data_IF_235568372716
#
_entry.id   IF_235568372716
#
_cell.length_a   1.000
_cell.length_b   1.000
_cell.length_c   1.000
_cell.angle_alpha   90.00
_cell.angle_beta   90.00
_cell.angle_gamma   90.00
#
_symmetry.space_group_name_H-M   'P 1'
#
loop_
_entity.id
_entity.type
_entity.pdbx_description
1 polymer ?
#
# COMPACT_ATOMS: atom_id res chain seq x y z
N UNK A 1 -24.65 -22.52 -17.16
CA UNK A 1 -25.02 -22.72 -15.93
C UNK A 1 -23.91 -23.58 -15.17
N UNK A 2 -23.35 -22.76 -14.40
CA UNK A 2 -21.81 -23.14 -13.22
C UNK A 2 -22.64 -24.25 -12.06
N UNK A 3 -22.71 -25.33 -12.55
CA UNK A 3 -22.63 -26.59 -11.13
C UNK A 3 -21.60 -25.97 -10.64
N UNK A 4 -22.21 -25.13 -9.31
CA UNK A 4 -21.25 -25.29 -8.35
C UNK A 4 -21.17 -27.03 -7.63
N UNK A 5 -20.20 -27.44 -7.32
CA UNK A 5 -19.98 -28.42 -7.05
C UNK A 5 -20.52 -28.23 -5.38
N UNK A 6 -21.36 -28.72 -5.08
CA UNK A 6 -21.74 -28.39 -3.63
C UNK A 6 -20.77 -29.48 -2.89
N UNK A 7 -20.14 -28.86 -2.39
CA UNK A 7 -18.61 -29.48 -1.37
C UNK A 7 -19.61 -30.26 -0.24
N UNK A 8 -19.59 -31.73 0.05
CA UNK A 8 -19.89 -32.71 0.77
C UNK A 8 -20.22 -31.79 2.70
N UNK A 9 -21.50 -31.79 2.92
CA UNK A 9 -21.66 -31.25 4.44
C UNK A 9 -21.07 -31.86 5.90
N UNK A 10 -20.25 -33.51 5.45
CA UNK A 10 -20.10 -34.13 6.32
C UNK A 10 -18.92 -34.75 6.12
N UNK A 11 -17.80 -34.13 5.94
CA UNK A 11 -16.35 -34.50 5.71
C UNK A 11 -15.75 -34.40 6.93
N UNK A 12 -14.89 -35.23 7.72
CA UNK A 12 -13.89 -35.13 8.53
C UNK A 12 -12.81 -33.63 8.75
N UNK A 13 -12.10 -33.22 9.95
CA UNK A 13 -11.26 -32.18 9.94
C UNK A 13 -9.97 -32.64 8.75
N UNK A 14 -9.72 -34.17 8.92
CA UNK A 14 -8.52 -34.08 8.14
C UNK A 14 -8.86 -34.38 6.98
N UNK A 15 -10.38 -34.65 6.14
CA UNK A 15 -11.17 -34.96 4.96
C UNK A 15 -11.21 -33.42 4.70
N UNK A 16 -11.30 -32.53 5.33
CA UNK A 16 -11.11 -30.50 4.86
C UNK A 16 -9.68 -30.43 4.64
N UNK A 17 -8.91 -30.92 5.16
CA UNK A 17 -7.48 -30.26 5.12
C UNK A 17 -7.03 -31.36 3.78
N UNK A 18 -7.21 -32.15 3.57
CA UNK A 18 -7.14 -33.41 2.60
C UNK A 18 -7.30 -32.29 1.37
N UNK A 19 -8.86 -31.80 1.01
CA UNK A 19 -9.34 -31.00 -0.17
C UNK A 19 -8.73 -29.89 -0.35
N UNK A 20 -8.33 -29.66 0.94
CA UNK A 20 -7.90 -27.77 0.78
C UNK A 20 -6.09 -27.98 0.16
N UNK A 21 -5.36 -28.71 0.50
CA UNK A 21 -4.39 -29.27 0.10
C UNK A 21 -4.19 -30.09 -1.82
N UNK A 22 -5.55 -30.42 -1.97
CA UNK A 22 -5.72 -30.84 -3.28
C UNK A 22 -6.06 -29.39 -4.23
N UNK A 23 -7.17 -28.39 -3.51
CA UNK A 23 -7.58 -27.03 -4.25
C UNK A 23 -5.98 -26.47 -4.44
N UNK A 24 -5.43 -26.36 -3.07
CA UNK A 24 -4.26 -25.09 -3.25
C UNK A 24 -3.48 -26.16 -4.45
N UNK A 25 -2.77 -27.36 -4.68
CA UNK A 25 -2.65 -27.60 -6.08
C UNK A 25 -2.56 -27.66 -7.62
N UNK A 26 -4.02 -27.59 -7.26
CA UNK A 26 -4.98 -26.91 -8.65
C UNK A 26 -4.93 -25.91 -8.53
N UNK A 27 -4.36 -24.59 -7.77
CA UNK A 27 -4.87 -23.47 -8.04
C UNK A 27 -6.50 -22.52 -7.81
N UNK A 28 -7.06 -23.60 -7.13
CA UNK A 28 -8.52 -23.28 -7.30
C UNK A 28 -8.83 -22.85 -6.07
N UNK A 29 -8.34 -21.69 -5.65
CA UNK A 29 -8.20 -21.12 -4.20
C UNK A 29 -9.91 -20.48 -3.45
N UNK A 30 -10.53 -20.02 -4.07
CA UNK A 30 -12.27 -20.64 -3.97
C UNK A 30 -12.35 -21.48 -3.41
N UNK A 31 -12.50 -22.36 -3.96
CA UNK A 31 -12.51 -24.11 -3.54
C UNK A 31 -12.19 -24.17 -1.89
N UNK A 32 -10.83 -23.41 -2.08
CA UNK A 32 -9.58 -23.90 -0.66
C UNK A 32 -10.44 -23.25 0.27
N UNK A 33 -11.03 -21.78 0.09
CA UNK A 33 -11.87 -21.10 1.03
C UNK A 33 -12.84 -21.94 1.58
N UNK A 34 -13.79 -22.23 0.55
CA UNK A 34 -14.90 -23.05 1.04
C UNK A 34 -14.84 -23.96 2.34
N UNK A 35 -13.90 -24.76 1.68
CA UNK A 35 -12.96 -26.26 2.30
C UNK A 35 -12.81 -25.54 3.91
N UNK A 36 -12.05 -24.96 4.11
CA UNK A 36 -11.40 -23.89 4.84
C UNK A 36 -11.95 -23.60 6.23
N UNK A 37 -13.27 -22.88 5.55
CA UNK A 37 -14.66 -21.64 6.19
C UNK A 37 -15.07 -23.53 6.60
N UNK A 38 -15.75 -23.67 6.59
CA UNK A 38 -16.29 -25.28 6.77
C UNK A 38 -15.65 -25.88 7.76
N UNK A 39 -13.94 -26.32 7.83
CA UNK A 39 -13.68 -26.73 8.83
C UNK A 39 -13.55 -26.35 9.94
N UNK A 40 -13.45 -24.55 9.91
CA UNK A 40 -13.88 -23.48 10.64
C UNK A 40 -14.94 -23.24 11.34
N UNK A 41 -15.69 -23.41 11.08
CA UNK A 41 -17.35 -23.62 11.68
C UNK A 41 -17.68 -25.01 12.16
N UNK A 42 -16.66 -26.13 11.69
CA UNK A 42 -17.21 -27.54 12.43
C UNK A 42 -16.09 -27.61 13.51
N UNK A 43 -15.13 -26.93 13.39
CA UNK A 43 -13.88 -27.09 14.76
C UNK A 43 -13.98 -26.51 15.76
N UNK A 44 -14.40 -24.80 15.39
CA UNK A 44 -14.65 -23.87 16.58
C UNK A 44 -15.66 -23.45 17.29
N UNK A 45 -16.11 -23.21 18.03
CA UNK A 45 -14.75 -22.31 19.05
C UNK A 45 -14.23 -23.64 20.22
N UNK A 46 -14.86 -25.05 19.69
CA UNK A 46 -14.39 -26.05 20.98
C UNK A 46 -13.21 -26.09 20.96
N UNK A 47 -12.20 -26.26 18.96
CA UNK A 47 -10.95 -26.08 18.95
C UNK A 47 -10.66 -25.38 18.24
N UNK A 48 -8.76 -25.04 18.74
CA UNK A 48 -7.93 -24.65 18.26
C UNK A 48 -7.26 -24.81 16.87
N UNK A 49 -7.43 -23.98 15.79
CA UNK A 49 -6.77 -24.40 14.76
C UNK A 49 -5.13 -24.78 14.59
N UNK A 50 -4.77 -25.63 13.82
CA UNK A 50 -3.41 -26.15 13.91
C UNK A 50 -2.71 -25.17 13.08
N UNK A 51 -1.44 -25.15 13.94
CA UNK A 51 -0.35 -24.26 12.39
C UNK A 51 -0.66 -24.70 10.90
N UNK A 52 -1.02 -25.32 10.62
CA UNK A 52 -0.82 -26.11 9.36
C UNK A 52 -2.23 -25.67 8.89
N UNK A 53 -3.34 -25.61 9.64
CA UNK A 53 -4.64 -25.55 9.00
C UNK A 53 -4.61 -23.87 8.94
N UNK A 54 -4.34 -23.01 9.82
CA UNK A 54 -4.39 -21.92 9.93
C UNK A 54 -3.05 -21.26 8.78
N UNK A 55 -2.28 -21.75 8.43
CA UNK A 55 -1.22 -21.65 7.19
C UNK A 55 -2.52 -22.13 6.04
N UNK A 56 -3.18 -23.18 5.74
CA UNK A 56 -3.47 -23.24 4.93
C UNK A 56 -4.81 -22.44 4.78
N UNK A 57 -6.05 -21.76 5.71
CA UNK A 57 -6.52 -20.64 5.50
C UNK A 57 -5.94 -19.07 5.16
N UNK A 58 -5.11 -18.89 5.86
CA UNK A 58 -4.44 -17.97 5.52
C UNK A 58 -3.83 -17.94 3.52
N UNK A 59 -3.47 -19.05 3.47
CA UNK A 59 -2.82 -19.18 1.51
C UNK A 59 -3.90 -18.94 1.07
N UNK A 60 -5.45 -19.41 1.60
CA UNK A 60 -6.70 -19.66 0.20
C UNK A 60 -7.20 -18.18 0.35
N UNK A 61 -7.10 -17.65 1.50
CA UNK A 61 -7.88 -16.13 1.10
C UNK A 61 -6.81 -15.30 0.73
N UNK A 62 -5.88 -15.29 1.16
CA UNK A 62 -4.60 -14.29 0.53
C UNK A 62 -4.80 -14.42 -0.97
N UNK A 63 -4.25 -15.69 -1.96
CA UNK A 63 -4.79 -15.64 -2.86
C UNK A 63 -6.19 -15.49 -3.89
N UNK A 64 -7.39 -15.76 -2.95
CA UNK A 64 -8.45 -15.20 -3.27
C UNK A 64 -8.58 -13.62 -3.42
N UNK A 65 -8.12 -13.18 -2.43
CA UNK A 65 -8.47 -11.46 -2.46
C UNK A 65 -7.08 -10.98 -3.12
N UNK A 66 -5.62 -11.70 -3.50
CA UNK A 66 -4.96 -11.02 -4.35
C UNK A 66 -5.26 -10.73 -5.39
N UNK A 67 -5.65 -11.84 -6.38
CA UNK A 67 -6.24 -11.55 -7.48
C UNK A 67 -7.52 -10.62 -7.93
N UNK A 68 -8.25 -10.81 -6.99
CA UNK A 68 -9.06 -9.24 -6.78
C UNK A 68 -8.62 -8.05 -6.87
N UNK A 69 -7.89 -7.81 -6.01
CA UNK A 69 -6.92 -7.00 -6.05
C UNK A 69 -6.24 -6.28 -6.82
N UNK A 70 -5.48 -6.80 -7.46
CA UNK A 70 -5.16 -6.87 -8.71
C UNK A 70 -5.62 -6.67 -9.89
N UNK A 71 -6.99 -7.03 -9.77
CA UNK A 71 -8.13 -7.07 -11.35
C UNK A 71 -8.25 -5.47 -10.96
N UNK A 72 -9.08 -4.89 -9.65
CA UNK A 72 -9.81 -3.90 -8.97
C UNK A 72 -8.57 -2.83 -9.48
N UNK A 73 -7.40 -2.72 -8.99
CA UNK A 73 -6.25 -1.96 -9.41
C UNK A 73 -6.09 -1.46 -10.84
N UNK A 74 -6.32 -2.60 -11.81
CA UNK A 74 -6.36 -2.21 -13.09
C UNK A 74 -7.09 -1.80 -13.73
N UNK A 75 -8.71 -2.12 -12.90
CA UNK A 75 -10.04 -1.35 -13.53
C UNK A 75 -9.89 -0.09 -13.28
N UNK A 76 -9.40 0.32 -12.27
CA UNK A 76 -9.33 1.62 -11.49
C UNK A 76 -8.21 2.15 -12.50
N UNK A 77 -7.35 1.99 -13.06
CA UNK A 77 -6.19 2.44 -13.55
C UNK A 77 -6.86 2.69 -14.76
N UNK A 78 -7.79 1.63 -15.95
CA UNK A 78 -8.40 2.21 -16.76
C UNK A 78 -9.22 2.88 -16.90
N UNK A 79 -10.10 3.07 -15.96
CA UNK A 79 -11.37 4.42 -15.88
C UNK A 79 -10.63 5.63 -15.39
N UNK A 80 -9.50 5.87 -14.67
CA UNK A 80 -8.90 7.15 -14.94
C UNK A 80 -8.27 7.50 -15.97
N UNK A 81 -7.94 6.96 -17.41
CA UNK A 81 -7.49 6.55 -17.92
C UNK A 81 -8.55 7.51 -19.26
N UNK A 82 -9.98 6.68 -19.19
CA UNK A 82 -10.83 7.14 -19.76
C UNK A 82 -11.51 8.32 -19.39
N UNK A 83 -11.57 8.60 -18.48
CA UNK A 83 -11.88 9.79 -17.88
C UNK A 83 -11.47 11.01 -18.63
N UNK A 84 -9.92 10.90 -18.20
CA UNK A 84 -8.64 11.63 -18.84
C UNK A 84 -8.77 11.90 -20.38
N UNK A 85 -9.46 10.85 -20.98
CA UNK A 85 -10.25 10.65 -22.55
C UNK A 85 -11.70 11.84 -23.05
N UNK A 86 -12.10 11.69 -21.93
CA UNK A 86 -13.40 12.37 -21.86
C UNK A 86 -14.56 11.42 -22.62
N UNK A 87 -14.25 10.19 -22.39
CA UNK A 87 -15.23 8.67 -23.13
C UNK A 87 -15.82 8.49 -22.39
N UNK A 88 -17.18 9.44 -22.10
CA UNK A 88 -18.09 8.84 -20.96
C UNK A 88 -19.09 7.43 -21.26
N UNK A 89 -19.24 7.61 -22.49
CA UNK A 89 -19.93 6.31 -22.56
C UNK A 89 -18.72 5.11 -22.15
N UNK A 90 -17.74 5.23 -22.22
CA UNK A 90 -16.87 4.08 -21.74
C UNK A 90 -16.43 3.74 -20.17
N UNK A 91 -16.35 5.56 -19.93
CA UNK A 91 -16.09 5.48 -18.45
C UNK A 91 -17.11 4.61 -17.49
N UNK A 92 -19.09 4.96 -17.92
CA UNK A 92 -19.55 4.61 -17.44
C UNK A 92 -19.60 2.82 -17.25
N UNK A 93 -19.48 1.94 -18.30
CA UNK A 93 -19.09 0.83 -18.24
C UNK A 93 -17.61 0.14 -17.11
N UNK A 94 -17.03 0.81 -17.42
CA UNK A 94 -15.49 0.66 -16.59
C UNK A 94 -15.91 1.17 -14.81
N UNK A 95 -16.56 1.83 -14.51
CA UNK A 95 -17.21 2.06 -13.33
C UNK A 95 -18.17 1.13 -13.11
N UNK A 96 -19.32 0.49 -13.52
CA UNK A 96 -20.16 -0.48 -13.59
C UNK A 96 -18.98 -2.17 -13.24
N UNK A 97 -18.33 -2.23 -13.71
CA UNK A 97 -17.67 -3.46 -13.59
C UNK A 97 -16.23 -3.05 -12.92
N UNK A 98 -15.45 -2.30 -12.46
CA UNK A 98 -15.11 -1.52 -11.19
C UNK A 98 -16.26 -2.13 -9.82
N UNK A 99 -17.66 -1.41 -10.04
CA UNK A 99 -18.15 -1.68 -8.50
C UNK A 99 -18.72 -3.56 -8.38
N UNK A 100 -18.78 -4.05 -9.61
CA UNK A 100 -19.04 -5.70 -9.65
C UNK A 100 -17.26 -6.45 -8.34
N UNK A 101 -16.40 -5.75 -8.91
CA UNK A 101 -14.95 -6.34 -8.13
C UNK A 101 -15.21 -5.66 -7.28
N UNK A 102 -15.71 -4.45 -6.63
CA UNK A 102 -16.16 -4.15 -5.33
C UNK A 102 -16.79 -5.00 -4.66
N UNK A 103 -17.66 -5.68 -4.61
CA UNK A 103 -18.56 -6.44 -4.24
C UNK A 103 -17.90 -7.36 -4.14
N UNK A 104 -17.07 -8.55 -5.09
CA UNK A 104 -16.60 -9.57 -4.56
C UNK A 104 -15.60 -9.18 -3.54
N UNK A 105 -15.04 -8.34 -3.45
CA UNK A 105 -14.08 -8.00 -2.56
C UNK A 105 -14.51 -7.88 -1.37
N UNK A 106 -15.57 -7.07 -0.88
CA UNK A 106 -16.31 -6.81 0.22
C UNK A 106 -17.13 -8.15 0.32
N UNK A 107 -17.38 -8.98 -0.33
CA UNK A 107 -17.68 -10.60 0.28
C UNK A 107 -16.85 -11.00 0.89
N UNK A 108 -15.62 -11.36 0.30
CA UNK A 108 -14.72 -11.95 0.50
C UNK A 108 -14.05 -11.54 2.38
N UNK A 109 -14.42 -10.51 2.35
CA UNK A 109 -13.28 -9.55 3.24
C UNK A 109 -14.47 -9.81 4.92
N UNK A 110 -15.75 -9.80 4.02
CA UNK A 110 -16.68 -10.09 5.50
C UNK A 110 -16.62 -11.24 5.71
N UNK A 111 -16.59 -12.07 4.70
CA UNK A 111 -16.62 -13.90 4.87
C UNK A 111 -15.23 -14.01 6.02
N UNK A 112 -14.10 -13.46 5.48
CA UNK A 112 -12.98 -13.88 6.65
C UNK A 112 -12.92 -13.02 8.03
N UNK A 113 -13.75 -11.82 7.98
CA UNK A 113 -13.73 -11.38 9.13
C UNK A 113 -14.88 -11.44 10.46
N UNK A 114 -15.75 -11.98 9.87
CA UNK A 114 -16.91 -13.02 10.57
C UNK A 114 -16.25 -13.84 10.99
N UNK A 115 -15.31 -14.91 10.46
CA UNK A 115 -14.78 -16.13 11.00
C UNK A 115 -13.85 -16.09 12.22
N UNK A 116 -13.04 -14.64 11.57
CA UNK A 116 -11.84 -14.05 12.75
C UNK A 116 -12.82 -13.84 14.18
N UNK A 117 -14.09 -13.00 14.00
CA UNK A 117 -14.87 -12.42 15.27
C UNK A 117 -15.66 -13.58 15.81
N UNK A 118 -16.11 -14.68 15.49
CA UNK A 118 -17.33 -15.35 15.83
C UNK A 118 -16.38 -16.62 16.08
N UNK A 119 -15.15 -17.05 15.70
CA UNK A 119 -14.81 -18.46 15.64
C UNK A 119 -13.29 -18.28 16.38
N UNK A 120 -12.60 -17.60 15.18
CA UNK A 120 -10.78 -17.90 15.45
C UNK A 120 -10.47 -16.95 16.60
N UNK A 121 -10.88 -15.60 16.71
CA UNK A 121 -9.98 -14.89 17.77
C UNK A 121 -10.48 -15.68 19.18
N UNK A 122 -11.66 -16.09 19.40
CA UNK A 122 -12.22 -16.66 20.84
C UNK A 122 -11.64 -18.05 21.08
N UNK A 123 -10.96 -18.87 19.96
CA UNK A 123 -10.60 -19.90 19.82
C UNK A 123 -9.06 -19.92 20.65
N UNK A 124 -8.70 -18.69 19.86
CA UNK A 124 -6.76 -19.02 20.05
C UNK A 124 -6.61 -18.77 21.90
N UNK A 125 -5.65 -20.00 22.66
CA UNK A 125 -4.80 -19.84 23.62
C UNK A 125 -4.11 -19.00 23.68
N UNK A 126 -3.13 -19.53 22.62
CA UNK A 126 -1.58 -19.15 22.26
C UNK A 126 -1.72 -17.78 21.66
N UNK A 127 -0.86 -16.99 22.73
CA UNK A 127 -0.38 -15.28 21.78
C UNK A 127 0.08 -14.92 21.11
N UNK A 128 0.81 -16.21 20.10
CA UNK A 128 1.09 -16.60 18.96
C UNK A 128 0.11 -16.16 17.79
N UNK A 129 -0.75 -17.60 18.12
CA UNK A 129 -2.10 -17.03 17.56
C UNK A 129 -3.09 -16.31 17.36
N UNK A 130 -3.63 -15.26 18.55
CA UNK A 130 -3.93 -14.25 18.78
C UNK A 130 -2.99 -13.45 17.94
N UNK A 131 -2.37 -12.82 17.78
CA UNK A 131 -1.66 -11.76 17.26
C UNK A 131 -2.11 -12.26 15.34
N UNK A 132 -1.17 -13.53 15.15
CA UNK A 132 -1.86 -14.00 13.80
C UNK A 132 -3.56 -13.73 13.51
N UNK A 133 -4.24 -13.81 13.88
CA UNK A 133 -5.49 -13.92 13.90
C UNK A 133 -6.12 -12.47 13.73
N UNK A 134 -5.07 -11.54 14.66
CA UNK A 134 -5.76 -9.99 14.85
C UNK A 134 -5.09 -9.25 13.68
N UNK A 135 -3.96 -9.79 13.16
CA UNK A 135 -3.13 -9.05 12.27
C UNK A 135 -3.82 -9.54 10.66
N UNK A 136 -4.12 -10.50 10.51
CA UNK A 136 -5.13 -10.85 9.62
C UNK A 136 -6.64 -9.86 9.56
N UNK A 137 -7.19 -9.92 10.71
CA UNK A 137 -8.53 -9.08 11.19
C UNK A 137 -7.80 -7.38 10.78
N UNK A 138 -6.75 -6.92 10.90
CA UNK A 138 -6.39 -5.48 10.26
C UNK A 138 -6.04 -5.64 8.81
N UNK A 139 -5.69 -6.93 8.78
CA UNK A 139 -4.70 -6.89 7.09
C UNK A 139 -6.26 -7.18 5.78
N UNK A 140 -7.44 -7.22 6.72
CA UNK A 140 -8.87 -7.17 5.73
C UNK A 140 -9.37 -5.97 5.74
N UNK A 141 -9.82 -5.13 7.15
CA UNK A 141 -10.52 -4.03 6.91
C UNK A 141 -8.93 -3.61 6.14
N UNK A 142 -8.10 -3.51 6.49
CA UNK A 142 -7.06 -2.66 5.50
C UNK A 142 -7.71 -2.80 3.98
N UNK A 143 -7.70 -3.99 3.59
CA UNK A 143 -7.94 -4.12 2.08
C UNK A 143 -9.70 -3.34 1.88
N UNK A 144 -10.52 -3.40 2.85
CA UNK A 144 -11.69 -2.40 3.08
C UNK A 144 -11.25 -0.86 2.66
N UNK A 145 -10.35 -0.46 3.18
CA UNK A 145 -9.74 0.88 3.29
C UNK A 145 -9.41 1.31 1.73
N UNK A 146 -8.90 0.16 0.99
CA UNK A 146 -8.49 0.58 -0.08
C UNK A 146 -8.94 0.99 -1.37
N UNK A 147 -10.22 0.49 -1.03
CA UNK A 147 -11.57 0.83 -2.27
C UNK A 147 -12.57 0.95 -1.79
N UNK A 148 -12.80 1.28 -0.26
CA UNK A 148 -13.85 2.02 -0.24
C UNK A 148 -13.89 4.13 0.11
N UNK A 149 -14.72 4.86 -0.25
CA UNK A 149 -14.55 5.74 -0.10
C UNK A 149 -15.16 6.59 1.00
N UNK A 150 -15.17 7.69 1.44
CA UNK A 150 -16.15 8.48 2.44
C UNK A 150 -16.20 8.26 4.19
N UNK A 151 -17.17 8.29 4.35
CA UNK A 151 -17.12 7.46 5.87
C UNK A 151 -16.92 5.65 6.11
N UNK A 152 -17.06 4.85 4.95
CA UNK A 152 -16.72 3.34 5.16
C UNK A 152 -15.71 3.09 4.93
N UNK A 153 -14.76 4.15 4.20
CA UNK A 153 -13.49 4.42 4.44
C UNK A 153 -13.16 4.80 5.81
N UNK A 154 -13.26 4.99 6.35
CA UNK A 154 -12.94 5.72 7.63
C UNK A 154 -13.16 4.86 8.71
N UNK A 155 -13.93 4.08 8.52
CA UNK A 155 -14.46 3.01 9.38
C UNK A 155 -13.75 2.02 9.63
N UNK A 156 -13.45 1.28 8.02
CA UNK A 156 -12.27 0.40 7.72
C UNK A 156 -10.82 0.91 8.51
N UNK A 157 -10.44 2.32 8.35
CA UNK A 157 -8.81 2.35 8.40
C UNK A 157 -9.26 2.70 10.23
N UNK A 158 -10.16 2.84 10.58
CA UNK A 158 -10.25 2.54 12.38
C UNK A 158 -10.14 1.23 12.54
N UNK A 159 -11.05 0.48 11.94
CA UNK A 159 -11.03 -0.75 12.43
C UNK A 159 -9.57 -1.42 12.29
N UNK A 160 -8.93 -1.35 11.06
CA UNK A 160 -7.48 -1.63 10.74
C UNK A 160 -6.59 -1.56 11.89
N UNK A 161 -6.76 0.18 12.49
CA UNK A 161 -6.07 0.42 13.45
C UNK A 161 -6.29 -0.14 15.14
N UNK A 162 -7.61 -0.68 15.12
CA UNK A 162 -7.79 -1.39 16.07
C UNK A 162 -7.05 -2.52 16.32
N UNK A 163 -7.15 -3.31 15.22
CA UNK A 163 -6.96 -4.76 15.30
C UNK A 163 -5.59 -4.73 15.19
N UNK A 164 -4.48 -4.15 14.70
CA UNK A 164 -2.99 -4.14 14.52
C UNK A 164 -2.56 -3.27 15.88
N UNK A 165 -3.33 -2.40 16.44
CA UNK A 165 -2.67 -2.03 17.76
C UNK A 165 -2.75 -3.72 18.74
N UNK A 166 -4.12 -3.72 19.00
CA UNK A 166 -4.34 -4.98 19.54
C UNK A 166 -3.59 -6.05 19.22
N UNK A 167 -3.17 -6.52 18.13
CA UNK A 167 -2.12 -7.72 18.15
C UNK A 167 -0.26 -6.86 18.34
N UNK A 168 -0.60 -6.07 18.07
CA UNK A 168 1.03 -5.17 18.43
C UNK A 168 1.29 -5.17 20.04
N UNK A 169 0.16 -4.98 20.58
CA UNK A 169 0.30 -5.47 22.22
C UNK A 169 1.18 -6.39 22.56
N UNK A 170 0.31 -7.25 22.23
CA UNK A 170 0.52 -8.97 22.57
C UNK A 170 1.79 -9.14 22.30
N UNK A 171 2.28 -8.90 20.70
CA UNK A 171 3.66 -9.05 20.09
C UNK A 171 5.16 -8.49 20.66
N UNK A 172 4.45 -7.60 21.36
CA UNK A 172 5.60 -6.62 21.92
C UNK A 172 5.84 -7.40 23.32
N UNK A 173 4.58 -8.01 23.86
CA UNK A 173 4.91 -8.53 25.29
C UNK A 173 5.29 -10.19 25.09
N UNK A 174 4.81 -10.64 24.46
CA UNK A 174 5.00 -12.47 24.34
C UNK A 174 5.91 -12.67 22.75
N UNK A 175 6.35 -12.23 22.20
CA UNK A 175 7.04 -12.60 20.75
C UNK A 175 8.43 -11.85 20.92
N UNK A 176 9.41 -12.83 20.60
CA UNK A 176 10.99 -12.14 20.56
C UNK A 176 11.01 -11.37 19.01
N UNK A 177 11.88 -10.17 19.15
CA UNK A 177 11.66 -8.96 18.15
C UNK A 177 12.22 -9.76 17.04
N UNK A 178 13.07 -10.49 16.11
CA UNK A 178 12.82 -11.64 15.43
C UNK A 178 11.70 -12.83 14.51
N UNK A 179 10.27 -12.69 16.05
CA UNK A 179 9.35 -13.74 15.65
C UNK A 179 8.43 -13.41 14.11
N UNK A 180 8.06 -14.62 13.23
CA UNK A 180 8.02 -14.29 11.56
C UNK A 180 6.27 -13.57 12.17
N UNK A 181 6.05 -13.86 12.88
CA UNK A 181 4.58 -13.25 13.07
C UNK A 181 4.92 -11.80 13.52
N UNK A 182 5.36 -11.41 14.61
CA UNK A 182 5.83 -9.94 14.98
C UNK A 182 6.37 -9.11 13.96
N UNK A 183 7.18 -9.79 13.10
CA UNK A 183 8.31 -8.88 12.02
C UNK A 183 7.13 -8.42 10.87
N UNK A 184 6.26 -9.63 10.35
CA UNK A 184 4.87 -9.87 9.51
C UNK A 184 4.23 -8.81 9.97
N UNK A 185 3.70 -8.73 11.39
CA UNK A 185 2.86 -7.84 11.66
C UNK A 185 3.37 -6.09 11.58
N UNK A 186 4.90 -5.69 11.84
CA UNK A 186 5.07 -4.58 12.11
C UNK A 186 5.26 -4.45 10.33
N UNK A 187 5.98 -5.37 8.83
CA UNK A 187 5.90 -5.20 7.97
C UNK A 187 3.93 -4.66 7.70
N UNK A 188 3.23 -5.01 7.82
CA UNK A 188 1.95 -4.58 7.03
C UNK A 188 1.35 -3.55 8.24
N UNK A 189 1.30 -3.26 9.70
CA UNK A 189 1.30 -2.26 9.65
C UNK A 189 2.08 -0.90 9.30
N UNK A 190 3.39 -0.76 8.76
CA UNK A 190 3.88 0.42 8.34
C UNK A 190 3.55 0.51 6.85
N UNK A 191 3.15 -0.69 6.39
CA UNK A 191 2.20 -0.45 4.42
C UNK A 191 1.05 0.06 5.59
N UNK A 192 -0.11 -0.04 6.39
CA UNK A 192 -0.73 0.84 6.56
C UNK A 192 -0.85 2.49 6.98
N UNK A 193 0.36 2.72 7.40
CA UNK A 193 0.68 3.81 7.85
C UNK A 193 0.59 4.98 6.51
N UNK A 194 1.49 3.95 5.58
CA UNK A 194 1.69 4.82 4.67
C UNK A 194 0.55 4.93 3.45
N UNK A 195 0.25 3.84 3.20
CA UNK A 195 -0.68 3.22 1.83
C UNK A 195 -2.12 4.06 2.38
N UNK A 196 -2.50 4.37 3.43
CA UNK A 196 -3.98 4.43 4.08
C UNK A 196 -3.83 5.70 4.55
N UNK A 197 -3.20 6.06 5.86
CA UNK A 197 -2.84 6.85 6.64
C UNK A 197 -1.81 7.83 5.58
N UNK A 198 -1.34 8.07 4.92
CA UNK A 198 -0.40 8.83 3.97
C UNK A 198 0.63 9.40 5.44
N UNK A 199 1.04 8.67 6.17
CA UNK A 199 2.12 9.10 7.62
C UNK A 199 3.43 8.37 7.43
N UNK A 200 3.92 8.81 6.31
CA UNK A 200 5.39 8.34 5.56
C UNK A 200 6.40 7.89 6.77
N UNK A 201 6.15 9.35 7.03
CA UNK A 201 7.59 9.10 8.67
C UNK A 201 7.39 8.20 9.93
N UNK A 202 5.81 7.87 9.85
CA UNK A 202 5.88 6.97 11.09
C UNK A 202 5.70 5.36 10.26
N UNK A 203 5.47 5.15 9.46
CA UNK A 203 5.80 4.05 8.56
C UNK A 203 6.87 3.61 8.86
N UNK A 204 8.20 4.60 7.80
CA UNK A 204 9.35 4.37 8.23
C UNK A 204 10.33 4.07 9.65
N UNK A 205 9.58 5.03 10.09
CA UNK A 205 10.43 4.90 11.65
C UNK A 205 9.83 3.68 12.24
N UNK A 206 8.27 2.89 12.17
CA UNK A 206 8.32 1.67 12.28
C UNK A 206 8.74 0.72 11.98
N UNK A 207 8.80 0.24 10.42
CA UNK A 207 9.51 -0.89 9.75
C UNK A 207 11.48 -0.66 10.04
N UNK A 208 11.92 0.51 10.10
CA UNK A 208 13.01 0.75 10.53
C UNK A 208 13.57 0.26 12.32
N UNK A 209 12.70 0.54 12.89
CA UNK A 209 12.74 0.13 14.12
C UNK A 209 12.56 -1.71 14.21
N UNK A 210 11.63 -1.92 13.57
CA UNK A 210 11.39 -3.70 13.87
C UNK A 210 12.60 -4.28 12.75
N UNK A 211 13.15 -3.60 12.25
CA UNK A 211 14.86 -4.20 11.64
C UNK A 211 15.55 -3.91 11.84
N UNK A 212 15.59 -3.06 12.90
CA UNK A 212 16.84 -2.81 14.04
C UNK A 212 17.19 -3.91 15.15
N UNK A 213 15.92 -3.98 15.69
CA UNK A 213 15.56 -4.77 16.47
C UNK A 213 16.21 -5.93 16.37
N UNK A 214 15.08 -6.43 15.24
CA UNK A 214 15.37 -8.14 14.60
C UNK A 214 16.92 -8.44 14.40
N UNK A 215 17.64 -7.21 13.91
CA UNK A 215 19.13 -7.30 13.68
C UNK A 215 19.76 -7.73 14.69
N UNK A 216 19.91 -6.90 15.81
CA UNK A 216 19.85 -7.13 17.22
C UNK A 216 20.24 -8.85 17.84
N UNK A 217 19.27 -9.19 17.31
CA UNK A 217 19.10 -10.96 18.16
C UNK A 217 18.91 -11.96 17.22
N UNK A 218 19.46 -11.36 15.90
CA UNK A 218 19.92 -12.21 14.27
C UNK A 218 20.55 -13.17 14.69
N UNK A 219 21.82 -13.41 16.01
CA UNK A 219 22.14 -13.94 15.66
C UNK A 219 21.86 -15.41 16.30
N UNK A 220 21.02 -15.02 17.48
CA UNK A 220 20.16 -16.21 18.43
C UNK A 220 19.00 -17.16 17.58
N UNK A 221 19.40 -16.77 16.25
CA UNK A 221 18.08 -18.17 15.69
C UNK A 221 18.58 -19.55 15.16
N UNK A 222 17.82 -20.25 15.59
CA UNK A 222 18.10 -21.71 14.86
C UNK A 222 18.03 -21.51 13.34
N UNK A 223 18.19 -22.36 12.60
CA UNK A 223 18.67 -22.36 10.92
C UNK A 223 17.14 -22.50 10.42
N UNK A 224 15.88 -22.82 11.07
CA UNK A 224 14.96 -22.86 10.58
C UNK A 224 13.84 -22.00 10.54
N UNK A 225 14.15 -20.79 11.89
CA UNK A 225 13.53 -19.29 12.25
C UNK A 225 14.39 -18.67 11.55
N UNK A 226 15.31 -18.76 11.35
CA UNK A 226 16.04 -17.40 10.61
C UNK A 226 15.86 -17.69 8.98
N UNK A 227 15.68 -18.20 8.38
CA UNK A 227 14.83 -18.43 6.46
C UNK A 227 13.91 -17.37 6.93
N UNK A 228 12.90 -17.81 7.51
CA UNK A 228 11.70 -17.18 7.79
C UNK A 228 11.86 -15.47 8.14
N UNK A 229 12.69 -15.13 9.10
CA UNK A 229 12.42 -14.22 9.50
C UNK A 229 13.41 -13.26 8.36
N UNK A 230 14.64 -14.06 7.93
CA UNK A 230 15.08 -12.97 7.40
C UNK A 230 14.06 -12.45 5.94
N UNK A 231 13.97 -13.43 5.68
CA UNK A 231 12.92 -13.21 4.06
C UNK A 231 11.87 -12.11 4.70
N UNK A 232 11.23 -11.67 5.87
CA UNK A 232 10.56 -10.72 6.34
C UNK A 232 11.19 -9.60 6.40
N UNK A 233 12.49 -9.89 7.24
CA UNK A 233 13.50 -8.17 7.33
C UNK A 233 13.70 -7.93 5.99
N UNK A 234 14.11 -8.77 4.96
CA UNK A 234 14.17 -8.13 3.52
C UNK A 234 13.32 -7.22 2.64
N UNK A 235 12.10 -7.77 3.45
CA UNK A 235 10.65 -7.08 2.74
C UNK A 235 10.57 -5.54 2.95
N UNK A 236 10.96 -5.31 4.41
CA UNK A 236 10.64 -4.43 5.39
C UNK A 236 11.98 -3.72 4.77
N UNK A 237 13.18 -4.37 4.24
CA UNK A 237 14.01 -3.24 3.78
C UNK A 237 13.73 -2.43 2.64
N UNK A 238 13.02 -3.69 1.78
CA UNK A 238 12.81 -2.67 0.44
C UNK A 238 11.82 -1.84 0.35
N UNK A 239 10.79 -2.07 1.71
CA UNK A 239 10.07 -1.05 1.60
C UNK A 239 10.35 0.34 2.12
N UNK A 240 11.06 0.29 3.41
CA UNK A 240 12.24 1.50 3.40
C UNK A 240 12.93 2.18 2.45
N UNK A 241 13.35 1.55 1.32
CA UNK A 241 14.35 1.60 0.14
C UNK A 241 13.40 2.20 -0.76
N UNK A 242 12.19 1.81 -0.81
CA UNK A 242 11.28 2.52 -1.96
C UNK A 242 10.83 3.81 -1.41
N UNK A 243 10.35 3.78 -0.48
CA UNK A 243 9.78 4.97 0.58
C UNK A 243 10.65 6.19 0.84
N UNK A 244 11.74 6.03 1.11
CA UNK A 244 12.83 6.75 1.34
C UNK A 244 13.53 7.87 -0.16
N UNK A 245 12.99 6.76 -1.07
CA UNK A 245 13.01 7.41 -2.61
C UNK A 245 12.10 8.03 -2.80
N UNK A 246 10.87 8.14 -2.58
CA UNK A 246 9.58 8.63 -3.12
C UNK A 246 9.59 9.75 -1.52
N UNK A 247 10.45 9.67 -1.01
CA UNK A 247 10.25 11.17 -0.40
C UNK A 247 11.31 11.87 -0.80
N UNK A 248 12.44 11.42 -1.05
CA UNK A 248 13.77 12.48 -1.75
C UNK A 248 12.80 12.70 -2.96
N UNK A 249 12.07 12.30 -3.94
CA UNK A 249 11.06 12.85 -5.28
C UNK A 249 10.53 14.08 -4.74
N UNK A 250 9.25 13.44 -3.94
CA UNK A 250 8.71 14.55 -3.42
C UNK A 250 9.10 15.72 -2.96
N UNK A 251 10.10 15.83 -1.98
CA UNK A 251 10.77 17.21 -1.23
C UNK A 251 11.20 17.72 -2.79
N UNK A 252 12.02 16.92 -3.68
CA UNK A 252 12.99 17.86 -4.77
C UNK A 252 11.51 18.35 -5.70
N UNK A 253 10.25 18.12 -6.07
CA UNK A 253 9.27 18.56 -6.44
C UNK A 253 8.74 19.56 -5.89
N UNK A 254 8.59 19.63 -4.53
CA UNK A 254 8.29 20.65 -3.57
C UNK A 254 9.19 21.61 -3.38
N UNK A 255 10.70 21.77 -3.52
CA UNK A 255 11.34 22.72 -3.78
C UNK A 255 11.39 23.23 -5.17
N UNK A 256 11.25 22.63 -6.10
CA UNK A 256 11.02 22.90 -7.63
C UNK A 256 9.91 23.78 -7.53
N UNK A 257 8.44 23.66 -6.94
CA UNK A 257 7.33 24.15 -6.90
C UNK A 257 7.82 25.52 -5.91
N UNK A 258 8.29 25.56 -5.20
CA UNK A 258 8.46 27.00 -4.09
C UNK A 258 9.74 27.97 -4.71
N UNK A 259 10.67 27.39 -5.63
CA UNK A 259 11.76 28.12 -6.63
C UNK A 259 10.95 28.91 -7.66
N UNK A 260 9.59 27.66 -8.58
CA UNK A 260 8.87 28.39 -8.89
C UNK A 260 8.03 29.66 -9.07
N UNK A 261 7.58 29.56 -7.79
CA UNK A 261 6.59 30.48 -6.76
C UNK A 261 7.41 31.33 -6.47
N UNK A 262 8.33 31.86 -5.89
CA UNK A 262 9.31 32.03 -5.41
C UNK A 262 9.83 33.38 -7.21
N UNK A 263 10.28 32.78 -8.04
CA UNK A 263 10.68 33.06 -9.14
C UNK A 263 9.54 34.30 -10.04
N UNK A 264 8.11 33.57 -9.75
CA UNK A 264 6.98 34.07 -10.63
C UNK A 264 6.60 35.33 -9.42
N UNK A 265 6.98 35.25 -8.01
CA UNK A 265 6.55 36.46 -7.14
C UNK A 265 7.73 37.50 -7.72
N UNK A 266 8.50 36.94 -7.60
CA UNK A 266 10.00 38.15 -8.13
C UNK A 266 9.63 38.54 -9.44
N UNK A 267 9.04 37.86 -10.31
CA UNK A 267 8.59 38.77 -11.72
C UNK A 267 7.55 39.52 -11.41
N UNK A 268 6.71 39.38 -10.49
CA UNK A 268 5.35 40.29 -10.00
C UNK A 268 5.37 41.45 -9.46
N UNK A 269 6.97 41.48 -8.56
CA UNK A 269 7.25 42.20 -7.54
C UNK A 269 7.98 43.13 -8.86
N UNK A 270 8.89 42.35 -9.71
CA UNK A 270 9.79 43.12 -10.37
C UNK A 270 8.55 44.28 -11.27
N UNK A 271 7.59 43.89 -12.30
CA UNK A 271 6.29 44.51 -12.64
C UNK A 271 5.37 45.10 -11.89
N UNK A 272 5.45 45.41 -10.35
CA UNK A 272 4.71 46.24 -9.52
C UNK A 272 5.60 47.39 -9.21
N UNK A 273 6.95 47.15 -9.25
CA UNK A 273 8.33 48.20 -9.04
C UNK A 273 8.53 49.30 -10.05
N UNK A 274 8.69 48.30 -11.69
CA UNK A 274 8.34 48.93 -12.57
C UNK A 274 7.16 49.56 -13.21
N UNK A 275 5.97 49.80 -12.71
CA UNK A 275 4.73 50.12 -12.67
C UNK A 275 4.20 51.46 -11.43
N UNK A 276 5.11 51.42 -10.57
CA UNK A 276 5.51 52.51 -9.47
C UNK A 276 5.83 53.62 -9.23
N UNK A 277 7.22 53.66 -10.22
CA UNK A 277 7.87 54.73 -10.71
C UNK A 277 8.10 55.45 -11.50
N UNK A 278 6.98 56.80 -11.59
CA UNK A 278 7.47 57.90 -12.38
C UNK A 278 9.32 58.46 -12.11
N UNK A 279 10.07 57.96 -13.23
CA UNK A 279 11.08 58.72 -13.30
C UNK A 279 11.44 58.75 -14.90
N UNK A 280 11.57 60.25 -15.68
CA UNK A 280 11.87 60.37 -17.09
C UNK A 280 13.87 59.82 -17.50
N UNK A 281 14.24 59.53 -18.47
CA UNK A 281 15.11 59.60 -19.14
C UNK A 281 16.17 58.19 -18.71
N UNK A 282 15.82 56.34 -19.28
CA UNK A 282 16.41 55.90 -19.27
C UNK A 282 16.54 55.01 -20.37
N UNK A 283 17.46 54.44 -21.50
CA UNK A 283 17.91 54.19 -22.53
C UNK A 283 16.68 52.63 -22.58
N UNK A 284 16.15 52.54 -23.95
CA UNK A 284 15.58 51.01 -24.26
C UNK A 284 16.84 50.02 -24.75
N UNK A 285 17.78 50.31 -24.88
CA UNK A 285 18.45 49.21 -25.14
C UNK A 285 19.05 48.39 -24.04
N UNK A 286 19.10 49.13 -23.06
CA UNK A 286 18.86 48.25 -21.58
C UNK A 286 18.47 47.47 -20.98
N UNK A 287 16.75 47.69 -21.34
CA UNK A 287 15.85 46.92 -20.79
C UNK A 287 15.89 45.44 -20.95
N UNK A 288 16.08 44.80 -22.42
CA UNK A 288 16.02 43.99 -23.50
C UNK A 288 17.51 42.79 -22.79
N UNK A 289 19.04 43.83 -22.41
CA UNK A 289 19.86 43.11 -22.05
C UNK A 289 20.18 42.65 -20.36
N UNK A 290 19.08 43.07 -19.31
CA UNK A 290 19.11 43.14 -18.41
C UNK A 290 17.73 41.91 -18.00
N UNK A 291 16.79 42.00 -18.63
CA UNK A 291 15.93 41.14 -18.91
C UNK A 291 17.12 39.11 -19.60
N UNK A 292 17.28 39.69 -20.93
CA UNK A 292 18.23 38.40 -21.09
C UNK A 292 19.17 37.77 -19.98
N UNK A 293 20.09 39.02 -19.43
CA UNK A 293 20.91 38.64 -18.43
C UNK A 293 20.38 37.81 -16.99
N UNK A 294 18.78 38.18 -16.55
CA UNK A 294 18.50 37.80 -15.08
C UNK A 294 17.98 36.01 -16.18
N UNK A 295 17.26 35.83 -17.24
CA UNK A 295 17.07 34.62 -17.55
C UNK A 295 18.35 34.22 -18.01
N UNK A 296 19.69 34.18 -18.53
CA UNK A 296 20.46 33.50 -18.93
C UNK A 296 20.92 33.20 -17.33
N UNK A 297 21.13 33.94 -15.85
CA UNK A 297 21.58 33.53 -14.97
C UNK A 297 20.65 32.41 -14.30
N UNK A 298 19.26 32.95 -14.66
CA UNK A 298 18.32 31.35 -13.97
C UNK A 298 18.46 30.47 -14.60
N UNK A 299 18.75 30.56 -15.96
CA UNK A 299 18.71 29.02 -16.78
C UNK A 299 20.11 28.10 -16.72
N UNK A 300 21.23 29.01 -16.14
CA UNK A 300 22.44 29.12 -15.51
C UNK A 300 22.69 28.18 -14.23
N UNK A 301 22.03 28.54 -13.39
CA UNK A 301 21.29 28.44 -12.38
C UNK A 301 20.71 26.68 -12.29
N UNK A 302 19.35 26.49 -12.99
CA UNK A 302 19.12 25.55 -13.17
C UNK A 302 19.99 24.62 -13.84
N UNK A 303 20.91 24.58 -14.79
CA UNK A 303 21.73 23.43 -15.42
C UNK A 303 22.71 22.98 -14.60
N UNK A 304 23.11 23.45 -13.24
CA UNK A 304 24.07 23.22 -12.25
C UNK A 304 23.48 22.49 -11.36
N UNK A 305 22.15 22.40 -10.75
CA UNK A 305 21.25 21.54 -10.23
C UNK A 305 20.86 20.18 -10.63
N UNK A 306 21.07 20.12 -12.02
CA UNK A 306 20.03 19.24 -12.67
C UNK A 306 21.05 17.90 -12.89
N UNK A 307 21.26 16.64 -12.63
CA UNK A 307 22.18 15.64 -12.76
C UNK A 307 22.00 15.02 -14.39
N UNK A 308 23.28 15.05 -14.45
CA UNK A 308 23.72 14.86 -15.85
C UNK A 308 23.30 13.90 -17.00
N UNK A 309 22.34 12.97 -16.47
CA UNK A 309 21.33 11.97 -16.80
C UNK A 309 19.74 12.41 -17.17
N UNK A 310 19.39 13.45 -16.84
CA UNK A 310 18.54 14.41 -17.15
C UNK A 310 18.22 14.97 -18.47
N UNK A 311 19.29 15.56 -19.36
CA UNK A 311 19.70 16.37 -20.16
C UNK A 311 18.72 16.16 -21.23
N UNK A 312 19.04 15.05 -21.30
CA UNK A 312 18.95 14.55 -23.10
C UNK A 312 17.30 14.59 -23.24
N UNK A 313 16.29 14.39 -22.67
CA UNK A 313 15.05 14.02 -22.98
C UNK A 313 14.04 15.39 -22.80
N UNK A 314 14.65 16.20 -21.98
CA UNK A 314 13.90 17.40 -21.53
C UNK A 314 14.87 18.45 -22.47
N UNK A 315 15.96 18.66 -22.99
CA UNK A 315 16.11 19.78 -24.40
C UNK A 315 15.04 19.91 -25.44
N UNK A 316 14.52 18.80 -25.98
CA UNK A 316 13.36 18.30 -26.74
C UNK A 316 11.59 18.76 -26.65
N UNK A 317 11.63 19.40 -25.36
CA UNK A 317 10.36 19.45 -24.74
C UNK A 317 10.37 21.16 -24.80
N UNK A 318 11.63 21.41 -23.91
CA UNK A 318 11.80 23.04 -24.11
C UNK A 318 11.76 24.16 -25.78
N UNK A 319 12.62 22.89 -26.56
CA UNK A 319 12.72 23.95 -27.90
C UNK A 319 11.46 23.98 -29.08
N UNK A 320 10.51 23.17 -28.28
CA UNK A 320 9.12 23.04 -28.63
C UNK A 320 8.29 24.26 -28.55
N UNK A 321 8.33 24.66 -26.95
CA UNK A 321 7.60 25.99 -26.26
C UNK A 321 7.85 27.45 -26.42
N UNK A 322 9.22 26.94 -27.44
CA UNK A 322 9.53 28.52 -27.87
C UNK A 322 9.64 28.80 -29.62
N UNK A 323 8.64 27.86 -30.14
CA UNK A 323 8.59 28.53 -31.25
C UNK A 323 7.00 28.66 -31.46
N UNK A 324 6.34 29.16 -30.73
CA UNK A 324 5.02 30.01 -30.49
C UNK A 324 4.71 31.03 -29.49
#
# INVERSE_FOLDING_TARGET
MTTVVAVPDNLTRDQYVYLAKLAEQAERYEEMVQFMEKLVTAATPTSELTVEERNLLSVAYKNVIGSLRAAWRIISSIEQKEEGRKNEDQVVLVKEYRSKVETELSAVCAGILRLLDSNLIPSAAASESKVFYLKMKGDYHRYMAEFKAGEERKAAAEDTMIAYKAAQDIALADLAPTHPVRLGLALNFSVFYYEILNSSEKACSMAKQAFEEAIAELDTLGEESYKDSTLIMQLLRDNLTLWTSDMQVMQLKLRWHLLIEREALGHMLCSIILNKNEFQTWDSSSEEEIGRKVFELSLARIYIEIPYHWSSRWLYRINLLCIF
#
